data_IF_417071819866
#
_entry.id   IF_417071819866
#
_cell.length_a   1.000
_cell.length_b   1.000
_cell.length_c   1.000
_cell.angle_alpha   90.00
_cell.angle_beta   90.00
_cell.angle_gamma   90.00
#
_symmetry.space_group_name_H-M   'P 1'
#
loop_
_entity.id
_entity.type
_entity.pdbx_description
1 polymer ?
#
# COMPACT_ATOMS: atom_id res chain seq x y z
N UNK A 1 -17.54 -16.21 4.40
CA UNK A 1 -17.08 -14.70 5.06
C UNK A 1 -16.74 -14.26 3.94
N UNK A 2 -16.95 -12.94 3.41
CA UNK A 2 -15.97 -12.11 2.56
C UNK A 2 -15.48 -10.99 3.21
N UNK A 3 -14.23 -10.42 2.54
CA UNK A 3 -13.28 -10.07 2.63
C UNK A 3 -13.61 -8.15 3.86
N UNK A 4 -15.26 -7.90 3.19
CA UNK A 4 -16.09 -7.16 3.00
C UNK A 4 -16.73 -7.20 4.93
N UNK A 5 -17.16 -8.12 5.15
CA UNK A 5 -17.76 -8.43 6.34
C UNK A 5 -16.46 -9.19 7.10
N UNK A 6 -15.69 -8.92 7.12
CA UNK A 6 -14.21 -8.91 8.01
C UNK A 6 -14.05 -7.16 8.21
N UNK A 7 -13.46 -6.58 7.30
CA UNK A 7 -13.33 -5.38 7.49
C UNK A 7 -14.75 -4.67 8.36
N UNK A 8 -15.85 -4.98 8.25
CA UNK A 8 -17.01 -4.29 8.74
C UNK A 8 -16.86 -4.92 9.84
N UNK A 9 -16.70 -6.08 10.53
CA UNK A 9 -16.46 -6.36 11.78
C UNK A 9 -15.37 -5.66 12.51
N UNK A 10 -14.15 -5.31 11.79
CA UNK A 10 -13.41 -4.74 12.44
C UNK A 10 -13.64 -3.01 12.42
N UNK A 11 -15.32 -2.77 12.04
CA UNK A 11 -14.61 -1.34 11.81
C UNK A 11 -14.26 -0.56 11.26
N UNK A 12 -13.96 -1.03 9.85
CA UNK A 12 -13.25 -0.46 8.92
C UNK A 12 -14.49 -0.37 8.01
N UNK A 13 -13.86 0.72 6.62
CA UNK A 13 -14.23 1.07 5.50
C UNK A 13 -14.79 -0.18 4.41
N UNK A 14 -15.38 -0.67 3.89
CA UNK A 14 -15.64 -2.02 3.22
C UNK A 14 -15.30 -1.92 2.28
N UNK A 15 -15.22 -0.66 1.31
CA UNK A 15 -14.21 0.10 0.21
C UNK A 15 -12.89 -0.22 0.76
N UNK A 16 -12.42 -1.42 -0.15
CA UNK A 16 -10.82 -0.94 -0.07
C UNK A 16 -9.55 -0.78 -1.71
N UNK A 17 -8.14 0.03 -1.10
CA UNK A 17 -7.36 -0.16 -2.41
C UNK A 17 -6.02 -0.71 -2.02
N UNK A 18 -5.87 -1.13 -2.33
CA UNK A 18 -4.61 -1.61 -2.50
C UNK A 18 -3.09 -0.57 -3.28
N UNK A 19 -2.50 -0.51 -2.45
CA UNK A 19 -1.40 1.05 -3.17
C UNK A 19 0.13 0.17 -3.08
N UNK A 20 0.87 0.17 -3.80
CA UNK A 20 2.33 0.04 -4.06
C UNK A 20 3.14 1.12 -4.63
N UNK A 21 4.46 1.75 -4.16
CA UNK A 21 5.03 2.52 -4.63
C UNK A 21 5.94 1.93 -5.38
N UNK A 22 6.17 2.26 -6.39
CA UNK A 22 7.71 1.81 -7.09
C UNK A 22 8.99 2.95 -6.92
N UNK A 23 9.97 2.84 -6.77
CA UNK A 23 11.14 4.04 -6.21
C UNK A 23 12.20 3.58 -6.79
N UNK A 24 13.24 4.91 -6.99
CA UNK A 24 14.41 4.57 -7.75
C UNK A 24 15.27 3.71 -6.96
N UNK A 25 16.17 3.14 -7.23
CA UNK A 25 17.29 2.05 -6.39
C UNK A 25 18.45 2.20 -7.63
N UNK A 26 19.88 1.95 -6.75
CA UNK A 26 21.15 1.24 -7.27
C UNK A 26 21.82 0.53 -6.12
N UNK A 27 23.11 0.60 -6.84
CA UNK A 27 24.15 -0.34 -5.95
C UNK A 27 24.38 0.20 -4.70
N UNK A 28 24.16 1.77 -4.36
CA UNK A 28 24.74 2.06 -3.57
C UNK A 28 23.68 3.00 -2.27
N UNK A 29 22.62 3.08 -3.71
CA UNK A 29 21.03 3.89 -2.43
C UNK A 29 20.04 2.83 -3.18
N UNK A 30 20.07 1.76 -1.78
CA UNK A 30 18.70 0.70 -1.68
C UNK A 30 18.52 0.93 -0.29
N UNK A 31 17.08 -0.08 0.01
CA UNK A 31 16.41 -0.71 1.29
C UNK A 31 17.63 -1.62 1.91
N UNK A 32 18.78 -2.11 0.96
CA UNK A 32 19.44 -3.58 1.93
C UNK A 32 20.86 -2.82 2.48
N UNK A 33 20.85 -1.88 2.07
CA UNK A 33 22.11 -0.65 2.52
C UNK A 33 21.79 0.36 3.56
N UNK A 34 20.26 1.10 3.67
CA UNK A 34 19.60 2.28 4.70
C UNK A 34 18.53 1.43 5.02
N UNK A 35 18.21 2.01 6.68
CA UNK A 35 16.56 2.04 6.70
C UNK A 35 15.83 2.24 5.92
N UNK A 36 14.74 2.10 6.02
CA UNK A 36 13.70 3.08 5.70
C UNK A 36 13.46 4.22 5.51
N UNK A 37 13.07 5.03 6.58
CA UNK A 37 13.50 5.86 7.01
C UNK A 37 14.57 7.09 6.12
N UNK A 38 16.04 6.67 6.42
CA UNK A 38 16.96 7.26 5.29
C UNK A 38 16.80 7.13 4.22
N UNK A 39 16.66 6.10 3.63
CA UNK A 39 15.53 5.74 2.08
C UNK A 39 15.02 6.72 1.60
N UNK A 40 13.63 6.79 2.14
CA UNK A 40 12.71 7.77 1.55
C UNK A 40 12.91 8.86 1.50
N UNK A 41 13.80 9.21 2.96
CA UNK A 41 14.07 10.88 3.17
C UNK A 41 15.40 11.49 2.77
N UNK A 42 16.37 10.60 1.82
CA UNK A 42 17.43 10.67 1.11
C UNK A 42 17.49 11.72 0.24
N UNK A 43 17.90 12.66 -0.67
CA UNK A 43 17.58 13.72 -1.73
C UNK A 43 17.72 13.14 -2.91
N UNK A 44 18.12 11.69 -3.29
CA UNK A 44 17.78 10.38 -3.93
C UNK A 44 16.83 10.11 -4.42
N UNK A 45 15.77 9.89 -3.49
CA UNK A 45 14.67 9.08 -3.55
C UNK A 45 13.72 10.06 -4.87
N UNK A 46 13.62 9.34 -5.15
CA UNK A 46 12.40 9.03 -6.84
C UNK A 46 11.49 8.21 -6.61
N UNK A 47 10.32 8.32 -6.84
CA UNK A 47 9.16 7.61 -7.37
C UNK A 47 9.03 7.72 -8.44
N UNK A 48 9.19 6.49 -9.25
CA UNK A 48 8.92 5.68 -10.23
C UNK A 48 7.62 4.90 -10.82
N UNK A 49 6.95 5.36 -9.73
CA UNK A 49 5.22 5.04 -10.31
C UNK A 49 4.58 4.68 -8.97
N UNK A 50 3.75 3.93 -9.29
CA UNK A 50 2.05 3.67 -7.98
C UNK A 50 1.28 2.94 -8.52
N UNK A 51 1.57 1.51 -8.60
CA UNK A 51 0.44 0.55 -8.90
C UNK A 51 -0.64 0.76 -7.99
N UNK A 52 -1.59 0.41 -8.43
CA UNK A 52 -3.12 0.68 -7.68
C UNK A 52 -4.31 -0.14 -7.95
N UNK A 53 -5.01 -0.84 -7.31
CA UNK A 53 -6.49 -1.37 -7.57
C UNK A 53 -7.13 -1.09 -6.69
N UNK A 54 -8.67 -0.45 -6.83
CA UNK A 54 -10.15 -0.55 -6.19
C UNK A 54 -10.32 -1.85 -5.81
N UNK A 55 -10.69 -2.11 -4.40
CA UNK A 55 -11.13 -3.48 -3.66
C UNK A 55 -12.73 -3.36 -3.98
N UNK A 56 -13.22 -2.89 -5.17
CA UNK A 56 -14.90 -3.02 -5.39
C UNK A 56 -15.51 -4.20 -5.88
N UNK A 57 -17.08 -4.30 -5.57
CA UNK A 57 -17.51 -5.48 -6.20
C UNK A 57 -18.01 -5.10 -7.77
N UNK A 58 -17.91 -3.69 -8.64
CA UNK A 58 -17.98 -3.15 -9.45
C UNK A 58 -17.01 -2.65 -10.53
N UNK A 59 -16.17 -2.61 -10.17
CA UNK A 59 -15.26 -1.96 -11.03
C UNK A 59 -13.55 -2.78 -11.07
N UNK A 60 -13.31 -3.11 -10.12
CA UNK A 60 -11.86 -3.96 -10.45
C UNK A 60 -10.86 -3.35 -10.84
N UNK A 61 -11.03 -2.01 -11.20
CA UNK A 61 -10.02 -0.89 -11.60
C UNK A 61 -8.59 -1.04 -10.93
N UNK A 62 -7.54 -1.32 -11.71
CA UNK A 62 -6.36 -1.92 -11.73
C UNK A 62 -5.77 -0.63 -12.49
N UNK A 63 -4.69 -0.11 -12.10
CA UNK A 63 -3.91 0.47 -13.13
C UNK A 63 -2.69 0.66 -12.04
N UNK A 64 -1.77 1.35 -13.35
CA UNK A 64 -0.14 1.51 -12.83
C UNK A 64 -0.05 3.25 -13.09
N UNK A 65 0.49 4.72 -12.27
CA UNK A 65 1.11 5.48 -12.77
C UNK A 65 1.92 5.74 -12.87
N UNK A 66 2.57 6.61 -13.99
CA UNK A 66 4.09 6.80 -14.13
C UNK A 66 4.30 7.96 -12.81
N UNK A 67 5.42 8.53 -12.84
CA UNK A 67 6.05 9.46 -11.88
C UNK A 67 4.88 10.67 -12.07
N UNK A 68 4.80 11.14 -13.61
CA UNK A 68 4.05 12.24 -13.16
C UNK A 68 2.84 12.47 -13.26
N UNK A 69 1.89 11.34 -12.90
CA UNK A 69 0.34 11.05 -12.66
C UNK A 69 0.24 10.85 -11.27
N UNK A 70 1.33 10.44 -10.52
CA UNK A 70 1.19 9.74 -8.88
C UNK A 70 0.34 10.59 -8.20
N UNK A 71 0.71 12.28 -8.32
CA UNK A 71 -0.07 13.32 -7.36
C UNK A 71 -1.19 13.30 -7.80
N UNK A 72 -1.72 13.07 -9.26
CA UNK A 72 -2.67 13.29 -9.68
C UNK A 72 -3.82 12.28 -9.27
N UNK A 73 -2.83 10.67 -9.26
CA UNK A 73 -3.93 9.83 -8.80
C UNK A 73 -4.14 9.96 -7.25
N UNK A 74 -2.92 10.18 -6.03
CA UNK A 74 -3.47 10.54 -4.96
C UNK A 74 -3.97 11.73 -4.68
N UNK A 75 -4.25 12.40 -5.21
CA UNK A 75 -5.52 13.75 -4.86
C UNK A 75 -7.10 13.18 -5.35
N UNK A 76 -7.30 12.56 -6.22
CA UNK A 76 -8.04 11.47 -7.15
C UNK A 76 -9.20 10.98 -5.71
N UNK A 77 -7.93 9.86 -4.76
CA UNK A 77 -8.19 9.16 -4.01
C UNK A 77 -8.59 10.07 -3.20
N UNK A 78 -8.09 10.83 -2.41
CA UNK A 78 -8.80 12.29 -1.45
C UNK A 78 -9.91 13.03 -1.65
N UNK A 79 -10.03 13.25 -2.77
CA UNK A 79 -11.27 13.82 -3.30
C UNK A 79 -12.00 12.54 -3.23
N UNK A 80 -12.25 11.25 -3.54
CA UNK A 80 -13.26 10.37 -3.22
C UNK A 80 -13.25 9.96 -1.98
N UNK A 81 -12.02 9.70 -0.98
CA UNK A 81 -12.37 8.70 0.46
C UNK A 81 -11.52 9.57 1.43
N UNK A 82 -11.22 10.91 0.99
CA UNK A 82 -10.98 11.85 2.27
C UNK A 82 -10.17 12.44 2.00
N UNK A 83 -9.66 13.80 2.58
CA UNK A 83 -8.48 14.28 2.61
C UNK A 83 -7.77 13.96 3.92
N UNK A 84 -6.24 13.86 3.28
CA UNK A 84 -5.31 13.49 4.25
C UNK A 84 -5.40 11.89 4.77
N UNK A 85 -6.16 11.65 5.78
CA UNK A 85 -6.39 10.96 6.15
C UNK A 85 -7.31 9.39 5.80
N UNK A 86 -7.86 9.60 4.51
CA UNK A 86 -8.93 8.92 3.27
C UNK A 86 -9.84 7.72 4.26
N UNK A 87 -10.52 8.24 5.27
CA UNK A 87 -10.90 7.69 6.32
C UNK A 87 -11.92 6.86 5.84
N UNK A 88 -12.34 7.33 4.89
CA UNK A 88 -13.90 6.56 4.03
C UNK A 88 -13.66 5.32 3.22
N UNK A 89 -12.28 5.06 3.40
CA UNK A 89 -11.61 3.85 2.47
C UNK A 89 -10.35 2.74 3.41
N UNK A 90 -10.48 1.43 3.42
CA UNK A 90 -9.12 0.65 3.49
C UNK A 90 -8.17 0.99 2.92
N UNK A 91 -7.21 1.16 3.54
CA UNK A 91 -5.39 1.14 2.46
C UNK A 91 -4.77 -0.83 2.60
N UNK A 92 -4.88 -1.25 1.86
CA UNK A 92 -4.09 -2.55 2.00
C UNK A 92 -3.03 -2.55 1.20
N UNK A 93 -2.18 -3.48 1.41
CA UNK A 93 -0.61 -3.45 1.23
C UNK A 93 0.10 -4.63 1.47
N UNK A 94 1.13 -4.79 1.24
CA UNK A 94 2.48 -5.85 1.86
C UNK A 94 3.69 -4.78 1.91
N UNK A 95 3.79 -5.02 3.40
CA UNK A 95 5.06 -4.47 3.76
C UNK A 95 4.06 -2.16 4.29
N UNK A 96 3.58 -2.12 4.58
CA UNK A 96 2.01 -0.94 4.63
C UNK A 96 3.53 0.20 5.03
N UNK A 97 4.49 -0.05 5.60
CA UNK A 97 5.33 0.79 6.48
C UNK A 97 6.04 1.25 5.24
N UNK A 98 6.78 1.14 4.14
CA UNK A 98 7.04 1.37 3.47
C UNK A 98 6.21 2.62 2.41
N UNK A 99 5.09 2.08 2.07
CA UNK A 99 4.16 3.02 1.59
C UNK A 99 3.49 4.18 2.16
N UNK A 100 3.39 3.80 3.87
CA UNK A 100 2.75 4.76 4.62
C UNK A 100 3.88 6.14 4.79
N UNK A 101 5.12 5.78 4.49
CA UNK A 101 6.06 6.66 4.75
C UNK A 101 5.94 7.75 3.59
N UNK A 102 6.21 6.76 2.56
CA UNK A 102 6.35 8.11 1.25
C UNK A 102 4.95 8.81 1.18
N UNK A 103 3.52 7.52 1.62
CA UNK A 103 2.70 8.91 1.71
C UNK A 103 2.66 10.01 2.60
N UNK A 104 2.87 9.94 4.01
CA UNK A 104 2.93 10.92 4.94
C UNK A 104 4.15 11.93 4.41
N UNK A 105 5.14 11.39 4.07
CA UNK A 105 6.50 12.42 4.30
C UNK A 105 6.69 13.19 2.87
N UNK A 106 5.84 12.71 1.28
CA UNK A 106 5.82 12.97 0.00
C UNK A 106 4.67 13.70 0.26
N UNK A 107 3.48 13.21 0.25
CA UNK A 107 2.56 13.79 -0.01
C UNK A 107 1.51 14.33 1.24
N UNK A 108 1.89 13.86 2.00
CA UNK A 108 0.92 14.64 3.82
C UNK A 108 -0.30 13.63 4.02
N UNK A 109 -0.32 12.68 3.72
CA UNK A 109 -1.84 11.35 3.80
C UNK A 109 -1.37 10.61 4.85
N UNK A 110 -1.71 9.92 5.38
CA UNK A 110 -1.77 9.19 6.84
C UNK A 110 -2.86 8.60 6.97
N UNK A 111 -3.48 7.65 6.02
CA UNK A 111 -4.45 6.48 5.79
C UNK A 111 -4.81 5.91 7.13
N UNK A 112 -6.02 6.56 7.82
CA UNK A 112 -7.11 6.18 8.77
C UNK A 112 -6.85 4.35 8.95
N UNK A 113 -7.19 3.75 8.50
CA UNK A 113 -7.55 2.50 7.83
C UNK A 113 -6.67 1.83 7.18
N UNK A 114 -6.03 1.21 7.73
CA UNK A 114 -4.54 0.04 7.29
C UNK A 114 -4.37 -1.36 7.66
N UNK A 115 -4.35 -2.14 6.51
CA UNK A 115 -4.36 -3.26 6.55
C UNK A 115 -2.87 -3.84 5.73
N UNK A 116 -2.14 -4.17 6.93
CA UNK A 116 -0.94 -4.86 5.69
C UNK A 116 -1.22 -6.57 5.75
N UNK A 117 -0.48 -7.02 4.63
CA UNK A 117 -0.74 -8.61 4.32
C UNK A 117 0.13 -9.29 5.24
N UNK A 118 1.70 -8.94 5.07
CA UNK A 118 2.66 -9.39 6.56
C UNK A 118 1.93 -9.81 7.54
N UNK A 119 1.41 -8.48 8.55
CA UNK A 119 1.13 -9.12 9.70
C UNK A 119 -0.13 -9.68 9.88
N UNK A 120 -0.93 -9.66 9.22
CA UNK A 120 -2.12 -10.91 8.49
C UNK A 120 -1.41 -12.57 8.71
N UNK A 121 -0.60 -12.78 7.48
CA UNK A 121 0.30 -13.44 7.77
C UNK A 121 1.08 -13.93 9.00
N UNK A 122 1.72 -12.91 9.45
CA UNK A 122 2.45 -13.36 10.95
C UNK A 122 1.38 -13.71 11.71
N UNK A 123 0.07 -13.41 11.76
CA UNK A 123 -0.74 -14.00 13.22
C UNK A 123 -1.06 -15.11 13.10
N UNK A 124 -1.18 -15.65 11.54
CA UNK A 124 -1.73 -17.05 10.94
C UNK A 124 -0.50 -17.75 11.02
N UNK A 125 0.50 -17.25 10.99
CA UNK A 125 1.80 -17.88 11.10
C UNK A 125 3.64 -17.30 11.01
N UNK A 126 3.67 -17.08 12.20
CA UNK A 126 4.97 -16.17 12.87
C UNK A 126 5.99 -16.92 11.98
N UNK A 127 6.49 -18.27 12.04
CA UNK A 127 7.41 -19.00 11.03
C UNK A 127 7.79 -18.90 9.78
N UNK A 128 6.26 -18.10 8.68
CA UNK A 128 5.94 -18.49 7.08
C UNK A 128 7.29 -17.41 6.55
N UNK A 129 7.26 -17.98 5.41
CA UNK A 129 8.06 -16.83 4.20
C UNK A 129 7.07 -16.05 3.94
N UNK A 130 6.92 -14.75 4.19
CA UNK A 130 6.20 -13.36 4.08
C UNK A 130 6.62 -12.61 2.90
N UNK A 131 7.55 -13.10 1.95
CA UNK A 131 7.29 -12.51 0.72
C UNK A 131 6.39 -12.95 -0.10
N UNK A 132 5.87 -11.91 -0.94
CA UNK A 132 4.75 -11.77 -1.85
C UNK A 132 4.47 -13.08 -2.52
N UNK A 133 5.25 -13.44 -3.29
CA UNK A 133 5.17 -14.94 -4.06
C UNK A 133 4.87 -16.15 -3.15
N UNK A 134 5.57 -16.26 -1.67
CA UNK A 134 5.18 -17.24 -1.25
C UNK A 134 3.97 -16.90 -0.39
N UNK A 135 2.97 -16.21 0.13
CA UNK A 135 1.84 -15.93 0.25
C UNK A 135 1.18 -16.20 -0.78
N UNK A 136 1.19 -15.52 -1.88
CA UNK A 136 0.30 -15.81 -3.21
C UNK A 136 -0.09 -17.03 -3.63
N UNK A 137 1.22 -18.31 -3.17
CA UNK A 137 1.56 -19.60 -3.57
C UNK A 137 0.71 -20.32 -2.67
N UNK A 138 0.97 -20.06 -1.10
CA UNK A 138 -0.04 -20.51 0.02
C UNK A 138 -1.76 -20.22 -0.05
N UNK A 139 -1.90 -19.31 -0.39
CA UNK A 139 -3.37 -18.81 -0.82
C UNK A 139 -3.68 -19.34 -1.73
N UNK A 140 -3.42 -20.02 -3.20
CA UNK A 140 -3.55 -20.32 -3.94
C UNK A 140 -4.02 -18.81 -5.41
N UNK A 141 -3.57 -17.92 -5.16
CA UNK A 141 -2.98 -16.97 -6.04
C UNK A 141 -2.54 -17.56 -7.12
N UNK A 142 -2.60 -17.19 -8.49
CA UNK A 142 -2.43 -17.67 -9.86
C UNK A 142 -0.48 -17.11 -10.00
#
# INVERSE_FOLDING_TARGET
>A
VTWQEILKKAGFPQTAILLDFESYFDTDYSLKKMSTVEYVCDPRFEITGLGHQVLDEISGLCGFCPPNEVEGALHAFEVAYGEQELENVTVVGQNNKFDHLILREKFGITPKFTVDLIDIERIWDAQSKHKLEAMAKRWGAP
#
